data_IF_542203642765
#
_entry.id   IF_542203642765
#
_cell.length_a   1.000
_cell.length_b   1.000
_cell.length_c   1.000
_cell.angle_alpha   90.00
_cell.angle_beta   90.00
_cell.angle_gamma   90.00
#
_symmetry.space_group_name_H-M   'P 1'
#
loop_
_entity.id
_entity.type
_entity.pdbx_description
1 polymer ?
#
# COMPACT_ATOMS: atom_id res chain seq x y z
N UNK A 1 5.88 -70.03 -51.59
CA UNK A 1 7.01 -69.27 -51.16
C UNK A 1 6.43 -68.84 -49.44
N UNK A 2 7.30 -69.50 -48.84
CA UNK A 2 7.08 -69.06 -47.30
C UNK A 2 7.55 -67.65 -46.92
N UNK A 3 5.96 -67.38 -45.74
CA UNK A 3 6.33 -65.94 -44.93
C UNK A 3 6.46 -66.90 -43.63
N UNK A 4 7.61 -65.75 -43.42
CA UNK A 4 8.13 -65.88 -41.97
C UNK A 4 7.44 -65.60 -40.73
N UNK A 5 6.64 -66.20 -39.86
CA UNK A 5 6.51 -65.75 -38.28
C UNK A 5 7.32 -65.31 -37.65
N UNK A 6 7.58 -64.31 -37.46
CA UNK A 6 8.43 -64.54 -35.86
C UNK A 6 7.58 -63.93 -34.97
N UNK A 7 7.91 -64.98 -33.59
CA UNK A 7 7.57 -64.86 -32.39
C UNK A 7 7.82 -63.43 -31.48
N UNK A 8 6.91 -62.78 -31.34
CA UNK A 8 7.12 -61.69 -30.14
C UNK A 8 6.23 -61.83 -28.84
N UNK A 9 7.61 -62.19 -28.03
CA UNK A 9 7.90 -61.99 -26.71
C UNK A 9 8.66 -62.13 -26.34
N UNK A 10 9.41 -61.93 -25.17
CA UNK A 10 9.00 -61.29 -23.96
C UNK A 10 9.52 -59.65 -23.27
N UNK A 11 8.61 -58.73 -23.74
CA UNK A 11 9.25 -57.71 -23.08
C UNK A 11 7.49 -57.40 -22.51
N UNK A 12 6.88 -57.73 -22.09
CA UNK A 12 5.69 -57.02 -20.91
C UNK A 12 5.72 -57.57 -19.55
N UNK A 13 6.86 -58.92 -19.03
CA UNK A 13 7.06 -59.09 -18.23
C UNK A 13 7.97 -58.30 -17.63
N UNK A 14 8.96 -57.69 -18.46
CA UNK A 14 10.61 -56.51 -17.91
C UNK A 14 9.91 -55.38 -17.37
N UNK A 15 8.45 -54.63 -18.24
CA UNK A 15 7.80 -53.38 -17.82
C UNK A 15 7.21 -53.73 -16.74
N UNK A 16 6.13 -54.40 -16.32
CA UNK A 16 5.33 -54.81 -14.88
C UNK A 16 6.14 -54.78 -13.70
N UNK A 17 7.69 -55.26 -13.55
CA UNK A 17 8.54 -55.59 -13.05
C UNK A 17 9.37 -54.35 -12.50
N UNK A 18 9.32 -53.30 -13.28
CA UNK A 18 10.28 -51.96 -13.57
C UNK A 18 9.17 -51.20 -12.60
N UNK A 19 7.47 -51.21 -12.86
CA UNK A 19 6.48 -50.41 -12.49
C UNK A 19 6.05 -50.62 -10.83
N UNK A 20 6.12 -52.06 -10.76
CA UNK A 20 6.03 -52.61 -9.06
C UNK A 20 7.03 -52.10 -8.11
N UNK A 21 8.31 -51.89 -8.74
CA UNK A 21 9.42 -51.72 -7.89
C UNK A 21 9.23 -49.89 -7.78
N UNK A 22 8.86 -48.38 -8.67
CA UNK A 22 8.83 -47.56 -8.41
C UNK A 22 7.51 -47.48 -7.67
N UNK A 23 6.71 -47.85 -7.81
CA UNK A 23 5.59 -48.06 -6.95
C UNK A 23 5.65 -48.28 -5.36
N UNK A 24 6.63 -49.48 -4.94
CA UNK A 24 6.86 -49.36 -3.68
C UNK A 24 7.83 -47.98 -3.28
N UNK A 25 8.73 -47.55 -3.80
CA UNK A 25 9.81 -46.63 -3.65
C UNK A 25 9.32 -45.18 -3.38
N UNK A 26 8.26 -45.04 -3.63
CA UNK A 26 7.06 -43.49 -3.64
C UNK A 26 6.62 -43.85 -2.54
N UNK A 27 6.63 -44.76 -1.49
CA UNK A 27 5.21 -44.63 -0.80
C UNK A 27 6.62 -44.54 0.33
N UNK A 28 8.10 -44.65 0.78
CA UNK A 28 8.54 -44.46 1.90
C UNK A 28 9.05 -43.63 2.17
N UNK A 29 9.03 -42.18 1.06
CA UNK A 29 9.71 -40.92 0.98
C UNK A 29 8.78 -39.77 1.71
N UNK A 30 7.81 -39.76 1.96
CA UNK A 30 6.73 -38.79 2.29
C UNK A 30 6.44 -39.38 3.38
N UNK A 31 7.54 -38.96 4.75
CA UNK A 31 7.35 -38.69 6.06
C UNK A 31 7.18 -37.00 6.05
N UNK A 32 5.33 -37.05 6.51
CA UNK A 32 5.06 -35.55 6.72
C UNK A 32 6.13 -34.69 7.85
N UNK A 33 7.28 -33.92 7.34
CA UNK A 33 7.36 -33.01 8.11
C UNK A 33 6.59 -32.26 8.74
N UNK A 34 5.61 -32.39 10.05
CA UNK A 34 4.68 -31.58 10.39
C UNK A 34 5.38 -30.22 11.19
N UNK A 35 5.96 -29.67 10.57
CA UNK A 35 6.25 -28.22 10.47
C UNK A 35 5.33 -27.20 10.48
N UNK A 36 4.56 -27.43 12.00
CA UNK A 36 3.70 -26.44 11.97
C UNK A 36 3.01 -25.24 11.47
N UNK A 37 2.29 -25.21 10.56
CA UNK A 37 1.11 -24.24 10.62
C UNK A 37 0.76 -23.50 11.79
N UNK A 38 0.76 -23.89 12.66
CA UNK A 38 0.39 -23.51 13.62
C UNK A 38 1.04 -22.39 14.70
N UNK A 39 2.42 -22.31 14.22
CA UNK A 39 3.53 -21.40 14.11
C UNK A 39 3.38 -19.95 13.86
N UNK A 40 3.22 -20.06 12.40
CA UNK A 40 2.42 -18.74 11.73
C UNK A 40 1.26 -18.13 12.41
N UNK A 41 -0.01 -19.13 11.97
CA UNK A 41 -1.57 -18.51 13.03
C UNK A 41 -0.74 -18.24 14.18
N UNK A 42 -0.17 -18.94 15.14
CA UNK A 42 0.41 -17.70 16.34
C UNK A 42 0.81 -16.91 16.64
N UNK A 43 1.67 -16.40 15.61
CA UNK A 43 2.42 -15.19 15.52
C UNK A 43 1.57 -14.52 14.74
N UNK A 44 0.77 -14.75 13.66
CA UNK A 44 -0.43 -13.85 13.09
C UNK A 44 -1.50 -13.45 14.50
N UNK A 45 -2.07 -14.22 15.18
CA UNK A 45 -2.78 -14.22 16.28
C UNK A 45 -2.34 -13.35 16.98
N UNK A 46 -0.93 -13.49 17.61
CA UNK A 46 -0.24 -12.57 18.55
C UNK A 46 -0.01 -11.50 18.55
N UNK A 47 0.33 -11.37 16.86
CA UNK A 47 0.03 -9.57 16.97
C UNK A 47 -1.07 -9.46 16.36
N UNK A 48 -1.77 -9.44 16.29
CA UNK A 48 -3.39 -8.95 16.37
C UNK A 48 -4.02 -9.19 18.19
N UNK A 49 -3.34 -10.11 18.64
CA UNK A 49 -3.40 -10.12 19.66
C UNK A 49 -2.76 -8.84 20.89
N UNK A 50 -1.43 -8.81 20.62
CA UNK A 50 -0.57 -7.42 21.13
C UNK A 50 -0.75 -6.00 20.22
N UNK A 51 -1.75 -5.85 19.62
CA UNK A 51 -2.22 -4.83 19.08
C UNK A 51 -3.68 -4.42 19.72
N UNK A 52 -3.95 -4.84 21.17
CA UNK A 52 -4.88 -4.74 21.56
C UNK A 52 -4.78 -4.44 23.37
N UNK A 53 -4.30 -3.17 23.66
CA UNK A 53 -4.18 -2.34 25.11
C UNK A 53 -5.47 -3.28 25.84
N UNK A 54 -5.26 -3.50 26.86
CA UNK A 54 -6.55 -3.64 27.51
C UNK A 54 -6.48 -2.30 28.23
N UNK A 55 -7.31 -0.97 27.19
CA UNK A 55 -7.99 -0.11 27.93
C UNK A 55 -9.24 -0.51 29.51
N UNK A 56 -8.00 -0.32 30.63
CA UNK A 56 -8.99 -0.33 31.32
C UNK A 56 -9.46 0.86 31.25
N UNK A 57 -10.54 1.48 31.07
CA UNK A 57 -11.11 2.52 30.98
C UNK A 57 -12.43 1.95 32.38
N UNK A 58 -12.27 3.21 33.53
CA UNK A 58 -12.87 3.01 34.43
C UNK A 58 -14.62 2.69 34.24
N UNK A 59 -14.90 1.63 35.08
CA UNK A 59 -16.40 1.36 34.82
C UNK A 59 -17.40 2.44 34.68
N UNK A 60 -17.94 3.09 33.85
CA UNK A 60 -18.73 3.51 33.16
C UNK A 60 -18.97 3.41 31.66
N UNK A 61 -20.01 2.81 31.08
CA UNK A 61 -20.05 2.68 29.47
C UNK A 61 -19.18 2.08 29.02
N UNK A 62 -18.79 0.65 28.87
CA UNK A 62 -18.04 0.02 27.72
C UNK A 62 -18.82 -0.02 26.15
N UNK A 63 -18.15 0.65 25.49
CA UNK A 63 -18.88 0.76 24.16
C UNK A 63 -19.29 -0.22 23.06
N UNK A 64 -18.97 -1.37 23.39
CA UNK A 64 -19.40 -2.98 23.46
C UNK A 64 -20.54 -3.16 23.63
N UNK A 65 -21.35 -2.53 24.77
CA UNK A 65 -22.54 -3.52 25.34
C UNK A 65 -23.58 -3.86 24.04
N UNK A 66 -23.63 -4.96 23.67
CA UNK A 66 -25.31 -5.34 23.34
C UNK A 66 -25.50 -4.87 23.90
N UNK A 67 -26.94 -4.53 23.95
CA UNK A 67 -27.99 -4.29 24.89
C UNK A 67 -29.00 -5.37 24.15
N UNK A 68 -29.58 -6.27 24.72
CA UNK A 68 -30.73 -7.19 24.20
C UNK A 68 -31.64 -6.32 24.98
N UNK A 69 -32.58 -5.71 24.64
CA UNK A 69 -33.95 -5.93 25.18
C UNK A 69 -34.68 -6.83 24.53
N UNK A 70 -35.36 -7.68 25.25
CA UNK A 70 -36.90 -8.07 25.08
C UNK A 70 -38.21 -7.40 25.10
N UNK A 71 -38.23 -7.46 23.43
CA UNK A 71 -39.47 -6.84 23.17
C UNK A 71 -40.73 -7.42 23.44
N UNK A 72 -41.79 -7.06 23.68
CA UNK A 72 -43.19 -7.10 24.01
C UNK A 72 -43.75 -8.68 22.68
N UNK A 73 -43.26 -9.91 23.08
CA UNK A 73 -43.54 -11.17 22.44
C UNK A 73 -42.49 -11.93 21.76
N UNK A 74 -41.60 -11.34 22.89
CA UNK A 74 -40.26 -12.86 22.81
C UNK A 74 -39.60 -12.59 21.32
N UNK A 75 -39.20 -11.66 20.86
CA UNK A 75 -38.48 -11.13 19.93
C UNK A 75 -37.43 -10.18 20.61
N UNK A 76 -36.08 -11.33 20.51
CA UNK A 76 -34.99 -9.96 20.73
C UNK A 76 -34.70 -9.01 19.77
N UNK A 77 -34.76 -7.96 20.16
CA UNK A 77 -34.34 -7.10 19.40
C UNK A 77 -32.65 -6.42 19.85
N UNK A 78 -31.68 -6.40 18.84
CA UNK A 78 -30.62 -6.10 18.96
C UNK A 78 -30.61 -4.56 18.63
N UNK A 79 -30.68 -4.08 19.77
CA UNK A 79 -29.52 -2.85 19.38
C UNK A 79 -28.35 -2.48 19.20
N UNK A 80 -28.17 -1.83 18.59
CA UNK A 80 -26.89 -1.91 18.35
C UNK A 80 -26.44 0.09 19.02
N UNK A 81 -25.84 0.38 20.35
CA UNK A 81 -25.82 1.27 20.43
C UNK A 81 -25.07 2.20 19.58
N UNK A 82 -25.57 3.73 19.15
CA UNK A 82 -25.31 4.54 18.35
C UNK A 82 -23.69 5.38 18.23
N UNK A 83 -23.24 4.95 19.80
CA UNK A 83 -21.48 5.31 20.14
C UNK A 83 -20.80 4.05 19.00
N UNK A 84 -21.55 2.62 19.22
CA UNK A 84 -20.74 1.33 18.66
C UNK A 84 -20.61 2.05 16.95
N UNK A 85 -21.75 1.88 16.48
CA UNK A 85 -21.36 2.44 15.06
C UNK A 85 -20.65 3.65 14.74
N UNK A 86 -20.67 4.70 15.42
CA UNK A 86 -19.40 5.91 14.92
C UNK A 86 -18.41 5.11 15.53
N UNK A 87 -17.96 4.78 16.64
CA UNK A 87 -16.69 3.83 17.13
C UNK A 87 -16.30 2.96 15.60
N UNK A 88 -16.64 1.94 15.31
CA UNK A 88 -16.21 0.96 13.89
C UNK A 88 -15.81 1.84 12.79
N UNK A 89 -17.16 2.89 12.54
CA UNK A 89 -16.98 3.95 11.31
C UNK A 89 -16.03 4.84 11.28
N UNK A 90 -15.09 5.24 12.54
CA UNK A 90 -14.26 6.02 12.88
C UNK A 90 -13.20 4.96 12.52
N UNK A 91 -12.96 3.80 13.24
CA UNK A 91 -11.72 2.94 13.20
C UNK A 91 -11.67 2.72 11.90
N UNK A 92 -12.78 2.42 10.97
CA UNK A 92 -12.37 2.47 9.39
C UNK A 92 -11.78 3.03 8.76
N UNK A 93 -11.79 4.35 9.45
CA UNK A 93 -11.29 5.79 8.22
C UNK A 93 -10.05 5.96 9.18
N UNK A 94 -9.49 5.58 9.74
CA UNK A 94 -8.15 5.73 10.29
C UNK A 94 -7.37 5.45 9.62
N UNK A 95 -7.03 4.44 9.18
CA UNK A 95 -5.76 4.09 8.36
C UNK A 95 -5.75 5.03 7.37
N UNK A 96 -6.99 5.45 6.22
CA UNK A 96 -7.14 6.02 5.53
C UNK A 96 -6.22 7.40 5.32
N UNK A 97 -6.97 8.24 6.63
CA UNK A 97 -6.42 9.45 7.46
C UNK A 97 -4.92 9.29 7.82
N UNK A 98 -4.60 7.96 8.23
CA UNK A 98 -2.77 8.14 9.03
C UNK A 98 -2.03 7.93 7.23
N UNK A 99 -2.75 7.21 6.24
CA UNK A 99 -1.98 6.98 5.16
C UNK A 99 -2.00 8.28 4.32
N UNK A 100 -2.96 8.72 4.22
CA UNK A 100 -3.31 10.97 3.79
C UNK A 100 -2.05 11.28 4.30
N UNK A 101 -1.56 11.43 5.99
CA UNK A 101 -0.85 12.26 6.83
C UNK A 101 1.13 11.75 6.07
N UNK A 102 0.69 10.94 5.38
CA UNK A 102 2.40 10.33 5.04
C UNK A 102 2.78 10.42 3.51
N UNK A 103 4.08 10.74 2.64
CA UNK A 103 4.32 10.70 1.75
C UNK A 103 3.86 9.71 0.86
N UNK A 104 2.86 8.53 1.49
CA UNK A 104 2.14 7.58 0.44
C UNK A 104 0.97 8.31 -0.91
N UNK A 105 0.47 9.33 -1.07
CA UNK A 105 -0.39 10.13 -1.71
C UNK A 105 0.70 10.64 -3.01
N UNK A 106 1.91 11.07 -2.81
CA UNK A 106 2.80 11.59 -3.67
C UNK A 106 3.14 10.28 -4.40
N UNK A 107 3.62 9.28 -3.62
CA UNK A 107 4.26 8.31 -3.93
C UNK A 107 3.42 6.87 -5.07
N UNK A 108 1.95 6.98 -4.45
CA UNK A 108 1.08 5.89 -5.31
C UNK A 108 0.37 6.88 -6.77
N UNK A 109 0.17 8.06 -6.74
CA UNK A 109 -0.09 9.05 -7.61
C UNK A 109 0.99 9.24 -9.08
N UNK A 110 2.09 9.14 -8.25
CA UNK A 110 3.40 9.33 -9.89
C UNK A 110 3.92 8.15 -10.12
N UNK A 111 3.62 6.69 -9.59
CA UNK A 111 3.67 5.01 -9.80
C UNK A 111 2.51 5.23 -10.67
N UNK A 112 1.40 5.60 -10.29
CA UNK A 112 0.19 5.29 -11.19
C UNK A 112 -0.09 6.11 -12.70
N UNK A 113 0.42 7.42 -12.66
CA UNK A 113 0.84 8.17 -14.04
C UNK A 113 1.83 7.68 -14.81
N UNK A 114 3.29 6.99 -13.94
CA UNK A 114 4.10 6.34 -14.94
C UNK A 114 3.65 5.26 -15.31
N UNK A 115 2.76 4.10 -14.93
CA UNK A 115 2.36 2.67 -15.77
C UNK A 115 1.60 3.46 -16.68
N UNK A 116 0.34 4.64 -16.79
CA UNK A 116 -0.43 5.27 -17.77
C UNK A 116 0.75 6.10 -19.16
N UNK A 117 1.90 6.60 -18.15
CA UNK A 117 2.89 6.96 -19.27
C UNK A 117 3.01 5.70 -20.33
N UNK A 118 3.53 4.70 -19.56
CA UNK A 118 4.46 3.51 -20.61
C UNK A 118 2.88 3.14 -21.13
N UNK A 119 1.82 3.33 -21.24
CA UNK A 119 0.73 2.95 -22.06
C UNK A 119 0.49 1.43 -21.59
N UNK A 120 0.63 1.08 -20.89
CA UNK A 120 0.11 0.03 -20.03
C UNK A 120 -0.63 -0.21 -19.04
N UNK A 121 -2.10 -0.80 -19.92
CA UNK A 121 -3.12 -0.95 -18.83
C UNK A 121 -3.36 -1.54 -17.55
N UNK A 122 -2.88 -2.42 -17.76
CA UNK A 122 -3.11 -3.67 -16.50
C UNK A 122 -1.96 -4.08 -16.05
N UNK A 123 -0.16 -3.96 -16.26
CA UNK A 123 0.66 -3.91 -15.70
C UNK A 123 1.39 -2.84 -15.70
N UNK A 124 2.29 -2.87 -14.29
CA UNK A 124 1.86 -3.48 -12.84
C UNK A 124 0.56 -4.01 -12.49
N UNK A 125 0.04 -4.86 -11.78
CA UNK A 125 -1.03 -4.78 -11.32
C UNK A 125 -1.59 -3.55 -10.24
N UNK A 126 -2.63 -2.84 -9.61
CA UNK A 126 -2.52 -2.32 -8.68
C UNK A 126 -2.56 -2.72 -7.65
N UNK A 127 -2.35 -4.14 -7.23
CA UNK A 127 -1.61 -4.80 -6.10
C UNK A 127 -0.19 -4.30 -5.68
N UNK A 128 0.17 -4.33 -6.80
CA UNK A 128 1.82 -4.38 -6.78
C UNK A 128 2.54 -2.93 -6.51
N UNK A 129 1.83 -1.72 -7.30
CA UNK A 129 2.16 -0.24 -6.93
C UNK A 129 1.50 0.20 -5.28
N UNK A 130 0.67 -0.31 -4.91
CA UNK A 130 0.43 -0.09 -3.78
C UNK A 130 1.50 -0.52 -2.53
N UNK A 131 1.32 -2.10 -2.38
CA UNK A 131 3.07 -2.93 -2.00
C UNK A 131 4.11 -2.14 -1.94
N UNK A 132 4.43 -1.32 -3.53
CA UNK A 132 5.71 -0.74 -3.69
C UNK A 132 5.53 0.67 -2.52
N UNK A 133 4.34 1.57 -3.06
CA UNK A 133 4.18 2.49 -2.77
C UNK A 133 4.07 2.69 -1.15
N UNK A 134 3.46 1.30 -0.57
CA UNK A 134 3.45 1.36 1.14
C UNK A 134 5.00 1.33 1.39
N UNK A 135 6.08 0.42 0.76
CA UNK A 135 7.23 0.13 0.92
C UNK A 135 8.23 1.28 1.10
N UNK A 136 7.86 2.30 -0.32
CA UNK A 136 8.79 3.48 0.13
C UNK A 136 8.02 4.35 0.99
N UNK A 137 6.64 4.22 1.51
CA UNK A 137 6.35 5.39 2.45
C UNK A 137 7.40 5.08 3.50
N UNK A 138 7.25 3.52 4.01
CA UNK A 138 7.80 2.93 4.94
C UNK A 138 9.24 3.74 5.75
N UNK A 139 10.27 3.32 4.00
CA UNK A 139 11.53 4.19 4.16
C UNK A 139 11.36 5.24 4.01
N UNK A 140 10.72 6.52 3.37
CA UNK A 140 11.01 7.49 3.61
C UNK A 140 10.63 8.03 5.04
N UNK A 141 9.36 7.75 6.15
CA UNK A 141 8.82 8.20 6.94
C UNK A 141 9.65 7.38 8.24
N UNK A 142 10.47 6.48 7.70
CA UNK A 142 11.31 5.56 8.81
C UNK A 142 12.15 6.69 10.03
N UNK A 143 12.92 7.48 9.48
CA UNK A 143 13.03 9.28 10.44
C UNK A 143 12.05 9.46 11.27
N UNK A 144 10.89 9.49 10.61
CA UNK A 144 9.58 10.25 11.85
C UNK A 144 9.40 9.50 12.36
N UNK A 145 8.90 8.16 11.72
CA UNK A 145 8.49 6.90 13.07
C UNK A 145 9.59 6.29 14.29
N UNK A 146 10.85 6.75 13.75
CA UNK A 146 12.14 6.30 14.69
C UNK A 146 11.51 7.36 16.37
N UNK A 147 11.56 9.24 15.69
CA UNK A 147 11.35 9.77 16.70
C UNK A 147 10.08 9.93 17.50
N UNK A 148 9.11 9.14 16.79
CA UNK A 148 7.73 8.85 17.17
C UNK A 148 7.96 7.95 18.44
N UNK A 149 8.20 7.06 17.89
CA UNK A 149 8.63 5.52 18.77
C UNK A 149 9.81 5.73 20.34
N UNK A 150 10.77 6.91 19.87
CA UNK A 150 11.76 7.64 20.78
C UNK A 150 11.15 8.35 21.71
N UNK A 151 9.96 9.32 21.34
CA UNK A 151 9.63 10.96 22.32
C UNK A 151 8.55 10.51 22.63
N UNK A 152 7.43 9.25 22.29
CA UNK A 152 6.36 9.28 22.59
C UNK A 152 6.12 7.91 23.47
N UNK A 153 6.30 7.08 22.38
CA UNK A 153 6.07 5.30 23.11
C UNK A 153 6.92 4.40 23.68
N UNK A 154 8.16 5.14 23.58
CA UNK A 154 9.23 4.80 25.18
C UNK A 154 8.57 5.06 25.99
N UNK A 155 8.79 6.45 26.60
CA UNK A 155 8.30 7.09 28.01
C UNK A 155 7.08 6.46 28.04
N UNK A 156 5.91 6.41 26.93
CA UNK A 156 4.54 5.84 27.42
C UNK A 156 4.70 4.42 28.32
N UNK A 157 5.50 3.59 27.43
CA UNK A 157 5.60 2.40 28.00
C UNK A 157 6.67 2.40 29.77
N UNK A 158 7.13 2.98 29.61
CA UNK A 158 7.60 3.21 31.60
C UNK A 158 6.64 3.68 32.26
N UNK A 159 5.99 4.16 31.85
CA UNK A 159 4.99 5.00 32.21
C UNK A 159 5.36 6.57 32.79
N UNK A 160 6.01 6.83 32.29
CA UNK A 160 6.30 8.46 32.39
C UNK A 160 5.32 9.33 31.70
N UNK A 161 4.83 8.96 30.86
CA UNK A 161 3.74 9.63 30.34
C UNK A 161 2.36 9.44 30.59
N UNK A 162 1.30 10.33 30.29
CA UNK A 162 -0.14 9.66 30.32
C UNK A 162 -0.28 9.50 28.81
N UNK A 163 -1.46 9.04 28.08
CA UNK A 163 -2.00 8.54 27.26
C UNK A 163 -2.21 9.92 26.19
N UNK A 164 -2.64 10.77 26.56
CA UNK A 164 -2.63 12.35 26.40
C UNK A 164 -1.65 13.15 26.10
N UNK A 165 -0.61 12.60 27.16
CA UNK A 165 0.72 13.02 26.58
C UNK A 165 2.07 12.88 25.50
N UNK A 166 1.47 11.29 25.42
CA UNK A 166 2.15 10.79 24.30
C UNK A 166 1.65 10.67 22.62
N UNK A 167 0.17 11.53 23.11
CA UNK A 167 -0.38 11.57 21.61
C UNK A 167 0.22 13.01 21.34
N UNK A 168 -0.01 13.72 22.17
CA UNK A 168 0.53 15.37 21.89
C UNK A 168 2.32 15.16 21.35
N UNK A 169 3.01 14.65 21.62
CA UNK A 169 4.53 14.26 21.69
C UNK A 169 4.47 13.63 20.27
N UNK A 170 3.66 12.49 19.94
CA UNK A 170 3.88 11.45 18.94
C UNK A 170 3.77 12.43 17.46
N UNK A 171 2.46 13.54 17.80
CA UNK A 171 2.43 14.52 16.30
C UNK A 171 3.26 15.17 16.40
N UNK A 172 4.05 15.80 16.82
CA UNK A 172 5.16 17.01 16.70
C UNK A 172 5.90 16.14 15.56
N UNK A 173 6.47 15.55 15.45
CA UNK A 173 7.55 14.88 14.33
C UNK A 173 6.72 14.75 13.55
N UNK A 174 5.21 14.25 13.28
CA UNK A 174 4.20 13.77 12.10
C UNK A 174 4.33 15.39 11.29
N UNK A 175 3.73 16.78 12.28
CA UNK A 175 3.66 18.12 11.96
C UNK A 175 4.66 18.40 11.30
N UNK A 176 6.14 18.34 11.87
CA UNK A 176 7.33 18.74 11.36
C UNK A 176 7.64 18.17 9.98
N UNK A 177 7.41 17.35 9.81
CA UNK A 177 7.26 16.74 8.51
C UNK A 177 6.00 16.97 7.39
N UNK A 178 5.05 17.34 7.55
CA UNK A 178 3.87 17.66 6.72
C UNK A 178 4.30 19.44 7.14
N UNK A 179 4.56 19.80 7.53
CA UNK A 179 4.96 21.52 7.41
C UNK A 179 6.27 21.67 6.38
N UNK A 180 7.06 20.63 6.40
CA UNK A 180 8.21 20.41 5.08
C UNK A 180 8.17 20.73 3.93
N UNK A 181 7.00 19.25 3.75
CA UNK A 181 6.32 19.10 2.69
C UNK A 181 5.52 20.22 1.83
N UNK A 182 4.51 20.79 3.22
CA UNK A 182 3.61 21.57 2.32
C UNK A 182 4.08 23.36 1.99
N UNK A 183 3.40 23.15 0.68
CA UNK A 183 3.98 24.90 0.13
C UNK A 183 3.32 26.00 0.87
N UNK A 184 3.73 27.07 1.26
CA UNK A 184 3.49 27.86 1.94
C UNK A 184 2.13 28.70 1.30
N UNK A 185 2.24 28.82 0.29
CA UNK A 185 0.99 28.78 -0.78
C UNK A 185 -0.29 28.20 -0.53
N UNK A 186 -0.41 27.16 -0.35
CA UNK A 186 -1.10 26.09 0.01
C UNK A 186 -1.48 25.73 1.51
N UNK A 187 -0.66 26.46 2.26
CA UNK A 187 -0.69 27.01 3.87
C UNK A 187 -1.76 27.98 3.83
N UNK A 188 -1.34 29.10 3.12
CA UNK A 188 -1.58 30.03 3.49
C UNK A 188 -3.34 30.52 2.66
N UNK A 189 -3.84 29.63 2.22
CA UNK A 189 -4.83 29.22 0.94
C UNK A 189 -5.93 28.76 2.30
N UNK A 190 -5.73 27.39 2.89
CA UNK A 190 -6.22 26.86 4.21
C UNK A 190 -6.28 27.91 5.48
N UNK A 191 -5.21 29.08 5.74
CA UNK A 191 -5.91 29.24 6.42
C UNK A 191 -6.46 30.43 6.73
N UNK A 192 -6.66 30.98 5.38
CA UNK A 192 -7.47 31.82 4.88
C UNK A 192 -8.76 31.48 4.77
N UNK A 193 -9.39 30.31 4.37
CA UNK A 193 -10.42 29.60 4.18
C UNK A 193 -11.04 28.78 5.52
N UNK A 194 -10.11 28.74 6.28
CA UNK A 194 -10.42 28.47 8.31
C UNK A 194 -11.07 29.95 8.94
N UNK A 195 -11.17 31.48 8.66
CA UNK A 195 -11.08 32.24 9.17
C UNK A 195 -10.80 32.54 10.38
N UNK A 196 -9.21 31.86 10.61
CA UNK A 196 -8.23 32.03 11.63
C UNK A 196 -7.44 33.29 11.13
N UNK A 197 -7.57 34.36 11.74
CA UNK A 197 -6.44 35.53 11.73
C UNK A 197 -5.24 35.18 12.66
N UNK A 198 -5.43 34.34 14.07
CA UNK A 198 -4.84 33.93 14.49
C UNK A 198 -3.76 33.52 14.55
N UNK A 199 -3.44 32.80 13.38
CA UNK A 199 -2.51 31.69 13.09
C UNK A 199 -1.10 32.96 11.98
N UNK A 200 0.08 33.33 12.93
CA UNK A 200 0.55 33.97 12.18
C UNK A 200 2.26 33.18 12.63
N UNK A 201 2.57 32.40 13.24
CA UNK A 201 3.17 31.37 12.74
C UNK A 201 3.28 30.20 12.30
N UNK A 202 4.09 29.48 11.46
CA UNK A 202 3.16 27.54 10.93
C UNK A 202 3.41 26.84 11.57
N UNK A 203 4.45 27.18 12.58
CA UNK A 203 4.71 25.84 13.47
C UNK A 203 3.06 25.99 14.44
N UNK A 204 2.32 26.87 14.72
CA UNK A 204 0.96 27.05 15.36
C UNK A 204 -0.09 26.48 14.96
N UNK A 205 -0.15 25.90 13.64
CA UNK A 205 -0.96 25.76 12.76
C UNK A 205 -1.94 24.40 13.24
N UNK A 206 -3.62 24.77 13.66
CA UNK A 206 -4.00 23.43 13.91
C UNK A 206 -4.04 22.20 12.64
N UNK A 207 -3.59 21.17 13.05
CA UNK A 207 -3.80 19.51 12.12
C UNK A 207 -4.92 19.63 11.49
N UNK A 208 -5.97 20.16 12.12
CA UNK A 208 -7.46 20.17 11.07
C UNK A 208 -6.77 21.28 9.66
N UNK A 209 -6.23 22.45 9.51
CA UNK A 209 -5.71 23.15 8.50
C UNK A 209 -4.62 22.57 8.10
N UNK A 210 -3.70 22.16 8.85
CA UNK A 210 -2.14 21.54 8.23
C UNK A 210 -2.57 20.16 7.13
N UNK A 211 -3.61 19.34 7.34
CA UNK A 211 -3.66 18.17 7.01
C UNK A 211 -4.29 18.13 5.54
N UNK A 212 -5.64 19.19 5.54
CA UNK A 212 -5.83 18.88 3.86
C UNK A 212 -5.22 20.29 3.27
N UNK A 213 -4.01 21.19 3.62
CA UNK A 213 -2.83 22.02 2.84
C UNK A 213 -1.82 21.20 2.62
N UNK A 214 -1.78 19.80 3.68
CA UNK A 214 -0.24 19.46 3.17
C UNK A 214 -0.95 18.28 1.96
N UNK A 215 -2.09 17.14 1.98
CA UNK A 215 -2.58 16.83 1.10
C UNK A 215 -2.58 17.58 -0.25
N UNK A 216 -3.24 18.50 -0.37
CA UNK A 216 -2.99 19.52 -1.75
C UNK A 216 -1.76 19.97 -2.38
N UNK A 217 -0.72 20.18 -1.17
CA UNK A 217 0.69 19.98 -1.96
C UNK A 217 1.24 19.09 -2.41
N UNK A 218 0.94 17.81 -1.60
CA UNK A 218 1.28 16.89 -2.39
C UNK A 218 0.52 16.03 -3.53
N UNK A 219 -0.52 16.23 -3.88
CA UNK A 219 -1.33 16.21 -4.88
C UNK A 219 -0.80 16.92 -5.82
N UNK A 220 -0.52 18.19 -5.61
CA UNK A 220 -0.15 19.43 -6.60
C UNK A 220 1.66 18.88 -7.23
N UNK A 221 2.68 18.37 -6.48
CA UNK A 221 3.82 17.34 -6.48
C UNK A 221 4.00 16.42 -7.06
N UNK A 222 2.66 15.38 -6.82
CA UNK A 222 3.12 14.64 -7.36
C UNK A 222 2.79 14.83 -8.98
N UNK A 223 1.55 15.25 -9.40
CA UNK A 223 1.11 15.62 -10.50
C UNK A 223 2.41 16.64 -11.53
N UNK A 224 2.99 17.33 -10.85
CA UNK A 224 4.20 17.89 -11.36
C UNK A 224 5.41 17.17 -11.98
N UNK A 225 6.06 16.02 -10.96
CA UNK A 225 6.62 14.78 -10.98
C UNK A 225 5.95 13.76 -11.86
N UNK A 226 4.52 14.00 -12.00
CA UNK A 226 4.41 12.46 -12.76
C UNK A 226 4.28 13.02 -14.26
N UNK A 227 3.92 14.52 -14.06
CA UNK A 227 4.46 15.14 -15.57
C UNK A 227 5.80 15.17 -16.53
N UNK A 228 6.41 15.32 -15.85
CA UNK A 228 7.83 15.29 -15.63
C UNK A 228 8.14 13.97 -16.65
N UNK A 229 7.89 13.07 -15.68
CA UNK A 229 8.09 11.45 -16.34
C UNK A 229 7.06 11.25 -17.10
N UNK A 230 5.80 11.86 -17.45
CA UNK A 230 5.04 11.73 -18.89
C UNK A 230 5.79 12.00 -20.28
N UNK A 231 6.37 13.19 -20.51
CA UNK A 231 7.32 13.66 -21.20
C UNK A 231 7.92 12.69 -22.22
N UNK A 232 8.80 12.40 -21.51
CA UNK A 232 9.93 11.35 -22.75
C UNK A 232 8.88 10.35 -23.79
N UNK A 233 7.80 9.70 -23.11
CA UNK A 233 6.73 8.80 -23.49
C UNK A 233 6.06 9.58 -24.22
N UNK A 234 5.76 10.68 -23.85
CA UNK A 234 4.87 11.37 -25.01
C UNK A 234 5.64 11.74 -26.60
N UNK A 235 6.47 12.36 -26.25
CA UNK A 235 7.74 12.37 -27.33
C UNK A 235 7.58 11.38 -28.29
N UNK A 236 7.65 9.95 -27.44
CA UNK A 236 7.92 8.97 -28.21
C UNK A 236 6.73 8.53 -29.23
N UNK A 237 5.62 8.43 -28.36
CA UNK A 237 4.07 8.62 -28.85
C UNK A 237 4.20 9.33 -30.39
N UNK A 238 4.07 10.80 -29.88
CA UNK A 238 3.95 11.98 -31.36
C UNK A 238 5.09 11.39 -32.49
N UNK A 239 6.18 10.86 -32.58
CA UNK A 239 7.29 10.22 -33.37
C UNK A 239 6.65 9.04 -33.90
N UNK A 240 5.92 8.39 -33.34
CA UNK A 240 5.51 7.18 -33.78
C UNK A 240 3.92 7.68 -34.43
N UNK A 241 3.25 8.24 -34.10
CA UNK A 241 2.52 8.65 -34.65
C UNK A 241 2.05 9.44 -36.00
N UNK A 242 3.43 10.60 -35.94
CA UNK A 242 3.62 11.00 -37.05
C UNK A 242 4.49 10.06 -38.20
N UNK A 243 5.35 9.16 -37.93
CA UNK A 243 5.63 7.88 -38.92
C UNK A 243 4.25 7.12 -39.43
N UNK A 244 3.69 6.65 -38.66
CA UNK A 244 1.96 6.12 -39.00
C UNK A 244 1.71 6.67 -40.04
N UNK A 245 1.32 7.98 -39.54
CA UNK A 245 0.19 8.92 -40.18
C UNK A 245 1.09 9.41 -41.96
N UNK A 246 2.45 9.40 -41.96
CA UNK A 246 3.25 9.58 -43.44
C UNK A 246 3.14 8.48 -44.22
N UNK A 247 2.91 6.99 -43.56
CA UNK A 247 3.01 5.89 -44.11
C UNK A 247 1.20 5.53 -44.88
N UNK A 248 0.29 6.50 -44.40
CA UNK A 248 -0.93 6.08 -44.91
C UNK A 248 -1.69 5.64 -43.62
N UNK A 249 -1.38 4.56 -42.48
CA UNK A 249 -1.70 3.69 -41.86
C UNK A 249 -2.93 4.55 -40.38
N UNK A 250 -3.83 5.28 -41.10
CA UNK A 250 -4.15 6.10 -40.03
C UNK A 250 -5.33 5.11 -39.27
N UNK A 251 -5.70 4.03 -39.52
CA UNK A 251 -6.11 3.10 -38.80
C UNK A 251 -5.79 2.46 -37.77
N UNK A 252 -4.27 2.13 -37.75
CA UNK A 252 -3.58 1.71 -36.45
C UNK A 252 -3.49 2.68 -34.90
N UNK A 253 -3.14 2.31 -34.28
CA UNK A 253 -3.27 2.62 -32.74
C UNK A 253 -1.94 3.31 -32.79
N UNK A 254 -1.86 4.22 -32.32
CA UNK A 254 0.04 4.45 -32.34
C UNK A 254 0.52 3.93 -31.16
N UNK A 255 -0.64 4.06 -29.87
CA UNK A 255 -0.26 4.10 -28.66
C UNK A 255 0.25 2.33 -28.64
N UNK A 256 0.04 1.61 -29.56
CA UNK A 256 0.10 0.02 -29.24
C UNK A 256 1.52 -0.18 -30.16
N UNK A 257 1.46 0.82 -31.03
CA UNK A 257 2.68 0.50 -31.62
C UNK A 257 4.16 1.21 -30.86
N UNK A 258 4.11 2.39 -29.95
CA UNK A 258 4.93 2.73 -29.62
C UNK A 258 5.14 2.19 -27.92
N UNK A 259 4.53 1.54 -27.54
CA UNK A 259 4.15 0.68 -26.35
C UNK A 259 5.91 -0.56 -26.70
N UNK A 260 6.48 -1.49 -27.12
CA UNK A 260 7.95 -1.96 -26.95
C UNK A 260 8.50 -1.22 -26.64
N UNK A 261 8.76 0.15 -27.88
CA UNK A 261 9.61 1.77 -27.55
C UNK A 261 9.68 1.95 -26.19
N UNK A 262 8.50 2.50 -25.80
CA UNK A 262 8.48 2.49 -24.33
C UNK A 262 9.35 2.18 -23.46
N UNK A 263 8.92 0.87 -23.59
CA UNK A 263 9.54 -0.25 -22.60
C UNK A 263 11.11 -0.70 -22.68
N UNK A 264 11.44 -0.60 -24.00
CA UNK A 264 12.63 -0.83 -24.15
C UNK A 264 13.53 0.19 -23.86
N UNK A 265 13.14 1.61 -23.89
CA UNK A 265 13.52 2.91 -23.80
C UNK A 265 13.88 3.26 -21.97
N UNK A 266 12.50 2.51 -21.47
CA UNK A 266 12.29 2.67 -19.78
C UNK A 266 13.29 1.58 -19.08
N UNK A 267 13.65 0.74 -19.84
CA UNK A 267 14.92 -0.54 -19.16
C UNK A 267 15.95 -0.52 -19.61
N UNK A 268 16.50 0.51 -20.37
CA UNK A 268 17.84 0.77 -21.34
C UNK A 268 18.70 2.06 -20.35
N UNK A 269 17.44 3.24 -19.83
CA UNK A 269 17.79 3.90 -19.24
C UNK A 269 17.61 3.99 -17.43
N UNK A 270 17.07 2.44 -17.08
CA UNK A 270 17.22 2.02 -15.93
C UNK A 270 16.35 3.05 -14.64
N UNK A 271 14.70 2.96 -15.95
CA UNK A 271 13.99 3.99 -15.61
C UNK A 271 13.51 3.84 -14.02
N UNK A 272 13.52 2.71 -13.31
CA UNK A 272 12.77 2.23 -11.89
C UNK A 272 13.97 2.99 -11.38
N UNK A 273 15.21 2.72 -10.94
CA UNK A 273 16.17 3.08 -10.37
C UNK A 273 15.97 4.74 -10.15
N UNK A 274 15.97 5.39 -11.38
CA UNK A 274 15.76 7.09 -11.59
C UNK A 274 14.43 7.41 -10.93
N UNK A 275 13.36 6.60 -11.15
CA UNK A 275 12.13 6.92 -10.69
C UNK A 275 12.25 7.17 -9.20
N UNK A 276 12.38 5.74 -8.32
CA UNK A 276 12.39 5.32 -7.07
C UNK A 276 13.58 6.66 -6.56
N UNK A 277 14.62 7.18 -7.02
CA UNK A 277 15.28 7.11 -6.37
C UNK A 277 15.34 9.50 -6.62
N UNK A 278 14.32 9.46 -7.83
CA UNK A 278 14.03 10.78 -7.17
C UNK A 278 12.90 10.94 -6.81
N UNK A 279 12.21 9.92 -6.39
CA UNK A 279 10.94 10.36 -5.69
C UNK A 279 11.52 10.17 -4.46
N UNK A 280 12.57 9.81 -4.11
CA UNK A 280 13.15 9.51 -2.59
C UNK A 280 13.75 10.52 -1.92
N UNK A 281 14.41 10.85 -3.35
CA UNK A 281 15.43 12.71 -3.06
C UNK A 281 14.09 13.77 -3.28
N UNK A 282 13.01 13.78 -3.36
CA UNK A 282 11.62 15.08 -3.23
C UNK A 282 10.94 15.13 -2.19
N UNK A 283 11.54 13.82 -1.07
CA UNK A 283 10.80 14.56 0.16
C UNK A 283 12.63 14.84 1.18
N UNK A 284 12.06 16.18 1.58
CA UNK A 284 12.86 16.72 2.51
C UNK A 284 12.90 16.31 3.95
N UNK A 285 13.68 15.26 4.46
CA UNK A 285 13.61 14.81 5.84
C UNK A 285 14.35 15.94 6.24
#
# INVERSE_FOLDING_TARGET
MQVLHRPQRPQRAARDQLNGREASNCANTLSPATHSRGQWLAIGIGIAAAACPALAFGAEASPLSLTSQAGPGGRTTWSVPIQTLLFFTALGFLPAVLLMMTGFTRIIIVLSLLRQALGTQATPPNQVLIGLALFLTFFVMAPVFEKIYQDAYVPFSEGKMTLNQALDEGQKPLRSFMLKQTREADLALFIKLSKREDVSDPETVPMQILVPAFVTSELKTAFQIGFLVFIPFLIIDMVVASVLTSMGMMMLSPVLISLPFKLMLFVLADGWNLLIGSLAASFVT
#
